data_IF_359179093689
#
_entry.id   IF_359179093689
#
_cell.length_a   1.000
_cell.length_b   1.000
_cell.length_c   1.000
_cell.angle_alpha   90.00
_cell.angle_beta   90.00
_cell.angle_gamma   90.00
#
_symmetry.space_group_name_H-M   'P 1'
#
loop_
_entity.id
_entity.type
_entity.pdbx_description
1 polymer ?
#
# COMPACT_ATOMS: atom_id res chain seq x y z
N UNK A 1 -17.45 -11.95 2.76
CA UNK A 1 -15.53 -11.66 3.07
C UNK A 1 -15.33 -10.96 4.21
N UNK A 2 -14.75 -11.16 5.22
CA UNK A 2 -14.34 -10.65 6.79
C UNK A 2 -13.11 -9.56 6.38
N UNK A 3 -13.63 -8.32 6.45
CA UNK A 3 -12.80 -7.14 6.23
C UNK A 3 -11.70 -6.54 7.00
N UNK A 4 -10.11 -7.49 7.15
CA UNK A 4 -8.86 -7.11 7.77
C UNK A 4 -9.14 -5.82 8.57
N UNK A 5 -8.92 -6.05 9.85
CA UNK A 5 -8.86 -4.40 10.49
C UNK A 5 -7.69 -3.96 10.58
N UNK A 6 -7.73 -2.66 10.40
CA UNK A 6 -6.44 -1.70 9.79
C UNK A 6 -5.83 -1.78 11.19
N UNK A 7 -4.12 -2.13 11.11
CA UNK A 7 -3.72 -2.47 12.63
C UNK A 7 -3.35 -4.06 12.61
N UNK A 8 -4.16 -4.60 11.79
CA UNK A 8 -3.28 -6.43 11.32
C UNK A 8 -3.42 -6.99 10.62
N UNK A 9 -3.57 -5.97 9.27
CA UNK A 9 -3.37 -6.49 8.26
C UNK A 9 -1.91 -6.51 7.57
N UNK A 10 -1.64 -7.55 7.59
CA UNK A 10 -0.58 -8.40 6.31
C UNK A 10 -0.49 -8.11 5.23
N UNK A 11 0.61 -7.92 4.28
CA UNK A 11 1.25 -7.91 2.54
C UNK A 11 0.16 -9.06 1.96
N UNK A 12 -0.02 -9.59 2.64
CA UNK A 12 -0.80 -11.29 2.33
C UNK A 12 -1.97 -10.96 2.47
N UNK A 13 -2.59 -11.13 3.63
CA UNK A 13 -3.89 -10.53 3.55
C UNK A 13 -4.40 -9.13 2.95
N UNK A 14 -3.61 -8.36 2.58
CA UNK A 14 -4.29 -7.11 1.58
C UNK A 14 -4.26 -7.87 0.14
N UNK A 15 -3.22 -8.61 -0.44
CA UNK A 15 -3.20 -9.37 -1.73
C UNK A 15 -4.54 -10.01 -1.93
N UNK A 16 -4.98 -11.19 -0.68
CA UNK A 16 -6.08 -11.85 -1.05
C UNK A 16 -7.20 -11.25 -0.56
N UNK A 17 -7.20 -10.38 0.18
CA UNK A 17 -8.64 -9.21 -0.01
C UNK A 17 -8.85 -8.08 -1.00
N UNK A 18 -7.79 -7.56 -1.57
CA UNK A 18 -7.52 -6.75 -2.81
C UNK A 18 -7.83 -7.36 -3.93
N UNK A 19 -6.93 -8.30 -4.21
CA UNK A 19 -6.58 -9.26 -5.28
C UNK A 19 -4.81 -9.02 -5.57
N UNK A 20 -4.84 -9.04 -7.04
CA UNK A 20 -3.25 -8.71 -7.86
C UNK A 20 -3.01 -7.42 -7.89
N UNK A 21 -2.10 -6.85 -7.28
CA UNK A 21 -1.79 -5.49 -7.61
C UNK A 21 -1.18 -4.90 -9.17
N UNK A 22 -1.48 -4.00 -9.42
CA UNK A 22 -1.02 -3.36 -10.44
C UNK A 22 0.07 -3.05 -11.18
N UNK A 23 0.82 -3.35 -10.02
CA UNK A 23 2.39 -2.75 -10.04
C UNK A 23 2.74 -3.50 -8.42
N UNK A 24 4.06 -3.74 -8.82
CA UNK A 24 5.01 -4.72 -7.76
C UNK A 24 6.06 -4.64 -7.65
N UNK A 25 6.89 -4.28 -6.26
CA UNK A 25 8.46 -3.46 -6.58
C UNK A 25 8.94 -3.12 -5.46
N UNK A 26 10.10 -3.20 -5.61
CA UNK A 26 11.19 -2.20 -4.99
C UNK A 26 11.57 -0.37 -5.45
N UNK A 27 10.97 0.09 -3.90
CA UNK A 27 11.78 1.68 -4.73
C UNK A 27 12.81 1.85 -4.50
N UNK A 28 13.31 2.06 -5.57
CA UNK A 28 15.22 2.52 -6.14
C UNK A 28 15.77 3.92 -4.86
N UNK A 29 14.43 4.60 -4.44
CA UNK A 29 14.94 6.02 -3.77
C UNK A 29 14.98 5.43 -2.05
N UNK A 30 14.38 3.81 -1.73
CA UNK A 30 14.60 4.21 -0.30
C UNK A 30 14.31 2.71 0.13
N UNK A 31 14.74 1.70 -1.08
CA UNK A 31 14.83 0.13 -0.87
C UNK A 31 13.60 -0.41 -0.20
N UNK A 32 12.23 0.36 -0.14
CA UNK A 32 11.26 -0.33 0.26
C UNK A 32 10.15 -1.17 -0.91
N UNK A 33 9.55 -2.12 -0.03
CA UNK A 33 8.57 -3.02 -1.09
C UNK A 33 7.21 -1.89 -1.13
N UNK A 34 6.63 -2.08 -2.06
CA UNK A 34 5.83 -1.48 -2.57
C UNK A 34 4.69 -2.04 -3.59
N UNK A 35 3.45 -1.68 -3.36
CA UNK A 35 2.29 -2.74 -3.95
C UNK A 35 1.56 -1.20 -4.54
N UNK A 36 1.12 -1.39 -5.36
CA UNK A 36 0.09 -0.19 -6.37
C UNK A 36 -1.04 -0.96 -6.58
N UNK A 37 -2.21 -0.61 -6.15
CA UNK A 37 -3.72 -0.55 -6.74
C UNK A 37 -4.50 -0.02 -6.93
N UNK A 38 -5.47 0.13 -7.94
CA UNK A 38 -5.94 0.86 -8.67
C UNK A 38 -7.81 0.52 -8.83
N UNK A 39 -8.44 1.40 -8.35
CA UNK A 39 -9.88 1.42 -8.05
C UNK A 39 -10.84 2.37 -8.94
N UNK A 40 -11.03 2.27 -10.33
CA UNK A 40 -11.26 3.51 -10.65
C UNK A 40 -10.02 4.59 -11.25
N UNK A 41 -10.94 5.91 -10.65
CA UNK A 41 -9.92 6.87 -10.70
C UNK A 41 -9.07 6.99 -8.91
N UNK A 42 -9.50 6.35 -8.36
CA UNK A 42 -8.46 5.87 -6.83
C UNK A 42 -7.56 5.16 -7.09
N UNK A 43 -6.32 5.58 -6.38
CA UNK A 43 -5.01 4.56 -6.13
C UNK A 43 -4.39 4.61 -4.84
N UNK A 44 -3.85 3.44 -4.28
CA UNK A 44 -3.46 2.88 -2.93
C UNK A 44 -1.87 2.54 -3.52
N UNK A 45 -1.19 3.01 -2.74
CA UNK A 45 -0.05 2.34 -2.29
C UNK A 45 0.40 2.06 -1.16
N UNK A 46 0.61 0.68 -0.84
CA UNK A 46 1.29 0.14 0.33
C UNK A 46 2.22 0.05 0.41
N UNK A 47 3.36 0.43 1.27
CA UNK A 47 4.50 0.40 1.75
C UNK A 47 4.93 -0.85 2.34
N UNK A 48 5.82 -1.05 2.35
CA UNK A 48 6.57 -2.21 3.53
C UNK A 48 8.07 -1.98 3.56
N UNK A 49 8.84 -2.67 4.62
CA UNK A 49 9.99 -2.37 4.35
C UNK A 49 10.68 -4.04 3.71
N UNK A 50 9.77 -5.01 3.50
CA UNK A 50 9.88 -5.72 2.54
C UNK A 50 8.54 -6.84 3.34
N UNK A 51 8.37 -8.33 1.79
CA UNK A 51 7.33 -8.58 1.57
C UNK A 51 6.93 -9.37 3.12
N UNK A 52 7.86 -9.64 4.08
CA UNK A 52 7.02 -10.08 5.41
C UNK A 52 6.93 -9.48 6.43
N UNK A 53 6.83 -8.12 6.36
CA UNK A 53 6.55 -6.95 6.98
C UNK A 53 5.34 -6.96 7.97
N UNK A 54 5.84 -6.91 9.33
CA UNK A 54 4.81 -6.90 10.55
C UNK A 54 3.92 -5.23 9.73
N UNK A 55 2.52 -6.28 10.58
CA UNK A 55 1.36 -4.47 10.27
C UNK A 55 1.72 -3.57 10.74
N UNK A 56 2.52 -2.80 11.59
CA UNK A 56 3.17 -1.93 12.39
C UNK A 56 4.09 -1.25 11.21
N UNK A 57 4.85 -1.68 10.47
CA UNK A 57 5.55 -1.44 9.56
C UNK A 57 4.94 -1.20 8.08
N UNK A 58 3.61 -1.55 7.85
CA UNK A 58 3.21 -1.02 6.78
C UNK A 58 2.48 0.06 6.98
N UNK A 59 2.54 0.69 5.55
CA UNK A 59 2.48 2.31 5.37
C UNK A 59 1.02 1.64 4.24
N UNK A 60 0.13 2.48 4.44
CA UNK A 60 -1.22 2.47 2.92
C UNK A 60 -1.66 4.21 2.79
N UNK A 61 -1.38 4.59 1.83
CA UNK A 61 -1.17 5.99 1.01
C UNK A 61 -2.13 6.09 0.24
N UNK A 62 -2.95 6.70 0.33
CA UNK A 62 -3.60 7.42 -1.13
C UNK A 62 -3.08 8.07 -1.97
N UNK A 63 -2.89 7.91 -3.54
CA UNK A 63 -2.18 8.66 -4.19
C UNK A 63 -3.18 9.97 -4.67
N UNK A 64 -4.38 9.80 -4.27
CA UNK A 64 -5.10 11.54 -4.44
C UNK A 64 -4.70 12.04 -3.29
N UNK A 65 -4.63 11.78 -2.14
CA UNK A 65 -3.91 12.82 -1.41
C UNK A 65 -2.78 13.13 -1.65
N UNK A 66 -1.75 12.97 -2.04
CA UNK A 66 -0.61 13.18 -2.08
C UNK A 66 -0.61 14.36 -3.34
N UNK A 67 -1.78 13.97 -4.46
CA UNK A 67 -1.50 14.59 -6.04
C UNK A 67 -2.62 15.83 -5.50
N UNK A 68 -3.90 16.20 -4.46
CA UNK A 68 -4.96 17.24 -4.39
C UNK A 68 -4.27 18.13 -3.10
N UNK A 69 -3.60 17.14 -2.23
CA UNK A 69 -3.28 18.01 -0.83
C UNK A 69 -1.40 17.78 -0.91
N UNK A 70 -0.94 18.65 -1.93
CA UNK A 70 0.53 18.76 -1.76
C UNK A 70 1.03 19.40 -0.65
N UNK A 71 1.90 18.05 0.40
CA UNK A 71 2.41 18.87 1.91
C UNK A 71 3.09 20.46 1.31
N UNK A 72 2.19 21.34 1.93
CA UNK A 72 3.06 22.39 1.57
C UNK A 72 4.27 22.47 2.76
N UNK A 73 5.77 22.23 1.78
CA UNK A 73 6.93 21.92 2.75
C UNK A 73 7.78 23.46 3.30
#
# INVERSE_FOLDING_TARGET
MAGSRLGTATLETSQQGWGTPVDEGESMANGKYLLLYKAGDNSVFISAENKTSPPEKIRIINKKMLDEFPQKF
#
